data_IF_131881072774
#
_entry.id   IF_131881072774
#
_cell.length_a   1.000
_cell.length_b   1.000
_cell.length_c   1.000
_cell.angle_alpha   90.00
_cell.angle_beta   90.00
_cell.angle_gamma   90.00
#
_symmetry.space_group_name_H-M   'P 1'
#
loop_
_entity.id
_entity.type
_entity.pdbx_description
1 polymer ?
#
# COMPACT_ATOMS: atom_id res chain seq x y z
N UNK A 1 -3.26 30.07 -21.81
CA UNK A 1 -2.53 28.84 -21.08
C UNK A 1 -1.94 30.24 -20.05
N UNK A 2 -2.15 29.20 -19.35
CA UNK A 2 -1.36 29.66 -17.81
C UNK A 2 0.38 30.30 -17.68
N UNK A 3 0.36 31.42 -17.22
CA UNK A 3 1.83 31.92 -17.33
C UNK A 3 3.18 30.68 -16.98
N UNK A 4 4.16 30.74 -17.53
CA UNK A 4 4.97 29.73 -17.38
C UNK A 4 4.45 27.87 -17.28
N UNK A 5 3.22 27.48 -18.15
CA UNK A 5 3.06 26.56 -18.53
C UNK A 5 2.90 26.04 -20.26
N UNK A 6 3.35 25.18 -20.46
CA UNK A 6 3.66 24.71 -21.97
C UNK A 6 3.27 23.44 -22.51
N UNK A 7 2.81 22.77 -23.67
CA UNK A 7 2.20 22.03 -23.79
C UNK A 7 3.37 20.84 -23.90
N UNK A 8 3.16 19.49 -23.29
CA UNK A 8 3.72 18.34 -22.96
C UNK A 8 3.94 17.88 -24.69
N UNK A 9 3.25 17.68 -25.23
CA UNK A 9 4.15 17.38 -26.70
C UNK A 9 5.17 18.10 -27.45
N UNK A 10 5.51 19.02 -26.87
CA UNK A 10 7.10 20.15 -27.35
C UNK A 10 7.96 19.50 -26.83
N UNK A 11 7.89 18.12 -25.50
CA UNK A 11 8.82 17.87 -24.63
C UNK A 11 9.21 16.18 -25.00
N UNK A 12 7.83 15.44 -25.30
CA UNK A 12 7.96 14.15 -25.71
C UNK A 12 8.06 14.02 -26.89
N UNK A 13 8.04 12.20 -26.70
CA UNK A 13 7.78 11.09 -27.95
C UNK A 13 7.61 9.85 -27.98
N UNK A 14 7.04 9.30 -29.18
CA UNK A 14 6.42 7.79 -29.10
C UNK A 14 7.52 7.28 -29.63
N UNK A 15 7.69 6.26 -28.29
CA UNK A 15 8.92 4.81 -28.77
C UNK A 15 8.02 4.14 -29.45
N UNK A 16 8.57 3.08 -30.08
CA UNK A 16 7.98 2.21 -30.97
C UNK A 16 9.35 0.57 -31.00
N UNK A 17 9.71 0.18 -30.01
CA UNK A 17 10.71 -0.88 -29.94
C UNK A 17 10.15 -2.35 -29.81
N UNK A 18 10.26 -2.98 -31.29
CA UNK A 18 9.10 -4.06 -30.71
C UNK A 18 10.32 -5.09 -30.78
N UNK A 19 10.35 -6.09 -29.82
CA UNK A 19 10.89 -7.13 -29.51
C UNK A 19 11.43 -8.76 -30.62
N UNK A 20 11.86 -8.17 -31.49
CA UNK A 20 11.93 -8.91 -32.74
C UNK A 20 12.78 -10.19 -32.15
N UNK A 21 13.32 -10.24 -31.51
CA UNK A 21 14.18 -11.80 -30.91
C UNK A 21 13.22 -12.31 -29.82
N UNK A 22 12.20 -11.94 -29.51
CA UNK A 22 11.10 -12.69 -28.47
C UNK A 22 11.63 -13.01 -27.44
N UNK A 23 12.16 -12.02 -27.20
CA UNK A 23 12.72 -12.09 -25.04
C UNK A 23 11.66 -12.42 -24.92
N UNK A 24 11.65 -12.99 -23.03
CA UNK A 24 11.07 -13.14 -22.32
C UNK A 24 10.84 -12.78 -20.75
N UNK A 25 12.39 -12.05 -20.84
CA UNK A 25 12.55 -11.33 -19.52
C UNK A 25 11.80 -10.07 -19.46
N UNK A 26 11.73 -9.98 -18.00
CA UNK A 26 11.21 -8.81 -17.00
C UNK A 26 10.28 -8.11 -17.92
N UNK A 27 8.84 -9.02 -18.09
CA UNK A 27 7.71 -8.40 -18.02
C UNK A 27 6.98 -8.38 -17.61
N UNK A 28 6.68 -6.37 -18.05
CA UNK A 28 6.32 -6.08 -17.31
C UNK A 28 4.33 -5.21 -17.13
N UNK A 29 3.51 -4.75 -16.00
CA UNK A 29 3.04 -4.30 -16.23
C UNK A 29 2.74 -3.01 -15.76
N UNK A 30 1.85 -1.54 -16.22
CA UNK A 30 1.60 -1.08 -15.33
C UNK A 30 0.39 -0.46 -14.33
N UNK A 31 0.58 -0.50 -13.11
CA UNK A 31 -0.11 -0.21 -12.02
C UNK A 31 -1.21 1.19 -12.14
N UNK A 32 -2.35 0.95 -11.62
CA UNK A 32 -2.76 2.57 -11.26
C UNK A 32 -2.35 3.44 -9.88
N UNK A 33 -1.33 2.40 -9.14
CA UNK A 33 -0.07 3.31 -8.46
C UNK A 33 0.91 3.75 -8.80
N UNK A 34 0.55 3.70 -10.36
CA UNK A 34 1.72 4.40 -11.39
C UNK A 34 3.09 4.42 -10.75
N UNK A 35 2.79 2.80 -10.90
CA UNK A 35 4.35 1.97 -11.06
C UNK A 35 4.38 0.64 -11.42
N UNK A 36 5.75 0.12 -12.52
CA UNK A 36 5.62 -1.06 -12.59
C UNK A 36 5.64 -2.09 -11.90
N UNK A 37 5.20 -3.23 -12.56
CA UNK A 37 4.81 -4.49 -11.53
C UNK A 37 5.01 -5.77 -12.30
N UNK A 38 5.82 -6.61 -11.97
CA UNK A 38 5.26 -7.82 -12.50
C UNK A 38 4.51 -8.34 -13.55
N UNK A 39 4.44 -8.71 -14.66
CA UNK A 39 3.07 -8.76 -15.27
C UNK A 39 2.28 -10.48 -14.74
N UNK A 40 1.24 -10.02 -14.43
CA UNK A 40 0.49 -11.54 -13.77
C UNK A 40 -0.33 -12.16 -14.80
N UNK A 41 -0.25 -11.92 -15.85
CA UNK A 41 -0.88 -12.33 -17.20
C UNK A 41 -0.38 -13.43 -17.55
N UNK A 42 -1.55 -14.82 -18.30
CA UNK A 42 -0.96 -15.85 -18.80
C UNK A 42 0.04 -15.89 -20.14
N UNK A 43 0.65 -16.27 -20.00
CA UNK A 43 1.66 -16.12 -20.94
C UNK A 43 2.01 -17.22 -22.34
N UNK A 44 0.76 -18.16 -21.97
CA UNK A 44 0.85 -19.61 -22.41
C UNK A 44 0.14 -19.13 -23.82
N UNK A 45 0.78 -19.85 -24.89
CA UNK A 45 1.12 -19.62 -26.40
C UNK A 45 0.77 -17.80 -26.33
N UNK A 46 0.83 -17.06 -25.98
CA UNK A 46 2.06 -15.30 -26.26
C UNK A 46 2.86 -15.34 -27.28
N UNK A 47 2.46 -14.33 -27.98
CA UNK A 47 3.71 -14.32 -29.26
C UNK A 47 4.46 -13.46 -28.63
N UNK A 48 5.72 -13.06 -28.12
CA UNK A 48 6.27 -11.63 -27.60
C UNK A 48 6.98 -10.92 -28.42
N UNK A 49 7.08 -11.60 -30.20
CA UNK A 49 7.60 -10.59 -30.97
C UNK A 49 6.71 -9.18 -31.34
N UNK A 50 5.35 -9.40 -30.71
CA UNK A 50 4.56 -8.45 -30.95
C UNK A 50 4.89 -7.43 -29.40
N UNK A 51 5.13 -7.70 -28.64
CA UNK A 51 5.67 -7.15 -27.70
C UNK A 51 6.62 -5.44 -27.66
N UNK A 52 6.53 -4.41 -27.07
CA UNK A 52 7.51 -3.68 -27.02
C UNK A 52 8.50 -3.58 -26.08
N UNK A 53 9.42 -2.69 -26.28
CA UNK A 53 10.69 -2.77 -25.38
C UNK A 53 10.82 -1.43 -24.87
N UNK A 54 10.38 -1.18 -23.53
CA UNK A 54 10.62 -0.23 -22.90
C UNK A 54 12.20 -0.20 -21.98
N UNK A 55 12.46 1.01 -22.44
CA UNK A 55 14.40 1.30 -21.82
C UNK A 55 14.18 2.37 -20.66
N UNK A 56 15.28 1.94 -19.46
CA UNK A 56 15.47 3.02 -18.42
C UNK A 56 15.13 3.78 -18.77
N UNK A 57 14.11 5.35 -18.00
CA UNK A 57 13.97 6.61 -18.08
C UNK A 57 12.93 6.92 -19.40
N UNK A 58 12.51 5.74 -19.84
CA UNK A 58 11.09 5.62 -20.49
C UNK A 58 10.06 5.52 -20.00
N UNK A 59 8.92 6.22 -20.62
CA UNK A 59 7.46 6.04 -19.64
C UNK A 59 6.52 4.87 -20.31
N UNK A 60 5.81 4.30 -19.62
CA UNK A 60 4.57 3.78 -20.50
C UNK A 60 3.42 4.09 -19.93
N UNK A 61 2.11 3.97 -20.89
CA UNK A 61 0.77 4.38 -20.00
C UNK A 61 0.12 3.14 -21.01
N UNK A 62 -1.35 2.92 -20.39
CA UNK A 62 -2.28 2.14 -20.50
C UNK A 62 -3.28 3.48 -21.33
N UNK A 63 -3.87 3.50 -22.31
CA UNK A 63 -4.49 4.49 -22.74
C UNK A 63 -5.94 4.41 -22.19
N UNK A 64 -6.21 3.42 -21.85
CA UNK A 64 -7.62 3.61 -21.60
C UNK A 64 -7.96 3.50 -20.01
N UNK A 65 -8.98 4.45 -19.60
CA UNK A 65 -9.48 5.27 -18.54
C UNK A 65 -10.25 4.33 -17.65
N UNK A 66 -11.37 3.95 -18.55
CA UNK A 66 -12.94 3.63 -17.86
C UNK A 66 -12.92 2.29 -16.47
N UNK A 67 -12.17 1.30 -16.96
CA UNK A 67 -11.83 0.09 -16.31
C UNK A 67 -10.89 0.17 -15.03
N UNK A 68 -10.49 0.98 -14.70
CA UNK A 68 -9.14 1.09 -13.67
C UNK A 68 -9.70 1.94 -12.93
N UNK A 69 -10.96 2.51 -12.41
CA UNK A 69 -11.47 3.67 -11.27
C UNK A 69 -10.68 4.69 -11.46
N UNK A 70 -11.10 5.14 -12.60
CA UNK A 70 -11.05 6.82 -13.22
C UNK A 70 -9.53 7.56 -13.18
N UNK A 71 -8.62 6.11 -13.40
CA UNK A 71 -7.44 6.31 -13.38
C UNK A 71 -6.37 6.19 -14.20
N UNK A 72 -5.68 6.88 -14.52
CA UNK A 72 -4.33 6.40 -15.66
C UNK A 72 -3.18 5.72 -15.25
N UNK A 73 -3.45 4.56 -15.67
CA UNK A 73 -1.98 3.59 -15.27
C UNK A 73 -1.09 4.16 -16.54
N UNK A 74 0.29 4.74 -15.58
CA UNK A 74 1.27 5.46 -16.52
C UNK A 74 2.30 5.29 -15.53
N UNK A 75 3.90 4.99 -15.77
CA UNK A 75 4.96 4.49 -15.15
C UNK A 75 5.95 5.18 -15.44
N UNK A 76 7.33 5.61 -15.34
CA UNK A 76 8.61 5.79 -15.60
C UNK A 76 9.00 4.60 -15.42
N UNK A 77 10.25 3.68 -16.02
CA UNK A 77 10.87 2.30 -15.73
C UNK A 77 12.35 3.39 -15.31
N UNK A 78 12.76 2.98 -13.94
CA UNK A 78 13.70 3.42 -12.98
C UNK A 78 14.53 2.34 -12.52
N UNK A 79 13.94 1.22 -12.20
CA UNK A 79 14.49 -0.12 -11.57
C UNK A 79 15.49 -1.43 -12.68
N UNK A 80 14.96 -1.20 -14.01
CA UNK A 80 15.43 -2.42 -15.06
C UNK A 80 15.84 -1.24 -16.21
N UNK A 81 17.42 -1.99 -16.87
CA UNK A 81 17.57 -1.19 -17.53
C UNK A 81 16.59 -1.38 -19.07
N UNK A 82 16.35 -2.40 -19.34
CA UNK A 82 15.25 -2.94 -19.89
C UNK A 82 13.98 -3.77 -19.25
N UNK A 83 12.72 -3.28 -20.19
CA UNK A 83 11.64 -3.94 -20.01
C UNK A 83 10.38 -4.45 -20.96
N UNK A 84 9.65 -5.44 -20.97
CA UNK A 84 8.72 -6.28 -21.87
C UNK A 84 7.13 -5.62 -21.41
N UNK A 85 6.96 -4.81 -23.08
CA UNK A 85 5.36 -4.29 -22.52
C UNK A 85 4.41 -5.03 -23.30
N UNK A 86 3.65 -5.14 -23.57
CA UNK A 86 1.83 -5.88 -24.33
C UNK A 86 2.37 -4.60 -25.41
N UNK A 87 2.16 -4.94 -26.36
CA UNK A 87 1.40 -3.62 -27.66
C UNK A 87 0.88 -2.63 -27.18
N UNK A 88 -0.79 -3.20 -26.45
CA UNK A 88 -1.62 -2.27 -26.25
C UNK A 88 -1.50 -1.28 -25.18
N UNK A 89 0.04 -1.18 -24.79
CA UNK A 89 0.74 0.21 -24.19
C UNK A 89 1.65 0.96 -25.11
N UNK A 90 1.25 2.52 -24.66
CA UNK A 90 1.80 3.52 -25.23
C UNK A 90 3.30 3.59 -24.70
N UNK A 91 4.64 3.39 -24.87
CA UNK A 91 5.82 3.86 -24.61
C UNK A 91 6.01 5.10 -25.42
N UNK A 92 6.70 6.07 -24.16
CA UNK A 92 7.36 7.51 -25.18
C UNK A 92 8.14 8.05 -23.85
N UNK A 93 9.32 8.92 -24.33
CA UNK A 93 10.18 9.53 -23.52
C UNK A 93 10.25 10.97 -23.54
N UNK A 94 11.00 11.48 -22.84
CA UNK A 94 11.62 12.88 -22.66
C UNK A 94 12.49 13.01 -23.69
N UNK A 95 12.63 14.22 -24.54
CA UNK A 95 13.15 14.44 -25.58
C UNK A 95 14.80 15.25 -25.49
N UNK A 96 14.53 15.87 -24.21
CA UNK A 96 15.50 16.15 -24.11
C UNK A 96 15.53 16.80 -22.53
N UNK A 97 16.35 15.95 -21.99
CA UNK A 97 16.70 15.90 -20.32
C UNK A 97 17.07 17.14 -19.36
N UNK A 98 17.56 17.84 -20.16
CA UNK A 98 18.07 18.92 -19.35
C UNK A 98 16.99 20.25 -19.69
N UNK A 99 15.83 20.05 -20.09
CA UNK A 99 14.41 20.84 -20.42
C UNK A 99 13.46 19.79 -19.78
N UNK A 100 13.11 19.31 -19.78
CA UNK A 100 12.52 18.39 -18.62
C UNK A 100 12.84 16.81 -18.26
N UNK A 101 12.79 17.11 -16.67
CA UNK A 101 13.28 15.61 -16.49
C UNK A 101 12.01 14.56 -16.09
N UNK A 102 12.44 13.39 -16.54
CA UNK A 102 11.68 12.20 -16.73
C UNK A 102 11.01 12.14 -14.95
N UNK A 103 11.67 12.64 -14.20
CA UNK A 103 11.44 12.28 -12.75
C UNK A 103 10.38 13.12 -12.50
N UNK A 104 10.60 14.49 -12.43
CA UNK A 104 9.80 15.31 -12.44
C UNK A 104 8.69 15.40 -13.67
N UNK A 105 8.36 15.12 -14.64
CA UNK A 105 7.11 15.00 -15.17
C UNK A 105 6.39 13.48 -14.86
N UNK A 106 7.04 12.34 -14.04
CA UNK A 106 6.32 11.80 -12.81
C UNK A 106 5.81 11.99 -11.99
N UNK A 107 6.18 13.28 -11.00
CA UNK A 107 5.64 13.78 -10.35
C UNK A 107 4.33 14.41 -10.93
N UNK A 108 4.63 15.26 -11.45
CA UNK A 108 2.99 16.04 -12.11
C UNK A 108 1.94 14.61 -12.69
N UNK A 109 2.50 13.31 -13.54
CA UNK A 109 1.05 12.21 -13.50
C UNK A 109 0.56 11.83 -12.57
N UNK A 110 1.39 11.87 -11.66
CA UNK A 110 1.12 11.08 -9.66
C UNK A 110 -0.55 11.85 -9.48
N UNK A 111 -0.07 13.31 -9.36
CA UNK A 111 -1.42 13.83 -9.20
C UNK A 111 -2.72 13.43 -8.99
N UNK A 112 -3.37 13.33 -8.61
CA UNK A 112 -5.03 12.86 -8.26
C UNK A 112 -5.63 14.05 -9.61
N UNK A 113 -4.90 15.41 -9.71
CA UNK A 113 -5.73 15.77 -10.96
C UNK A 113 -5.10 16.05 -12.43
N UNK A 114 -4.34 15.18 -12.42
CA UNK A 114 -3.78 14.50 -13.89
C UNK A 114 -4.70 13.47 -14.13
N UNK A 115 -4.83 12.53 -12.72
CA UNK A 115 -6.42 11.19 -13.20
C UNK A 115 -7.58 11.91 -13.80
N UNK A 116 -7.88 12.71 -12.85
CA UNK A 116 -8.98 13.76 -13.48
C UNK A 116 -9.44 14.47 -15.32
N UNK A 117 -8.01 14.71 -14.94
CA UNK A 117 -7.80 15.53 -16.70
C UNK A 117 -7.67 14.41 -17.53
N UNK A 118 -7.01 12.82 -17.38
CA UNK A 118 -7.55 12.38 -18.27
C UNK A 118 -8.21 11.59 -18.74
N UNK A 119 -9.45 11.40 -17.25
CA UNK A 119 -10.32 10.90 -17.56
C UNK A 119 -11.74 12.10 -18.07
N UNK A 120 -11.14 13.07 -18.14
CA UNK A 120 -12.16 13.95 -18.61
C UNK A 120 -12.02 13.76 -20.07
N UNK A 121 -10.58 13.92 -20.50
CA UNK A 121 -10.34 14.21 -21.84
C UNK A 121 -9.96 12.67 -22.63
N UNK A 122 -10.62 11.61 -21.85
CA UNK A 122 -10.49 10.28 -22.51
C UNK A 122 -11.95 9.93 -23.11
N UNK A 123 -12.43 9.79 -24.43
CA UNK A 123 -13.64 9.74 -25.35
C UNK A 123 -13.80 7.99 -25.57
N UNK A 124 -14.91 7.65 -25.80
CA UNK A 124 -15.25 6.30 -26.67
C UNK A 124 -16.53 6.16 -26.21
N UNK A 125 -17.37 5.30 -26.79
CA UNK A 125 -18.80 4.60 -26.23
C UNK A 125 -18.19 3.42 -25.52
N UNK A 126 -17.29 2.41 -25.94
CA UNK A 126 -17.34 1.32 -25.20
C UNK A 126 -15.91 1.25 -24.10
N UNK A 127 -14.74 2.01 -24.65
CA UNK A 127 -13.39 2.06 -23.67
C UNK A 127 -13.61 3.57 -23.63
N UNK A 128 -13.28 4.69 -22.74
CA UNK A 128 -12.95 6.01 -22.38
C UNK A 128 -11.59 5.65 -23.08
N UNK A 129 -10.67 6.25 -23.62
CA UNK A 129 -9.30 5.85 -24.13
C UNK A 129 -8.65 7.76 -23.94
N UNK A 130 -7.61 8.16 -23.67
CA UNK A 130 -6.68 9.40 -23.61
C UNK A 130 -6.02 8.65 -24.70
N UNK A 131 -5.88 9.20 -25.82
CA UNK A 131 -4.98 9.02 -26.67
C UNK A 131 -3.89 10.36 -27.05
N UNK A 132 -2.58 9.82 -27.70
CA UNK A 132 -1.56 9.93 -27.63
C UNK A 132 -1.81 11.93 -27.80
N UNK A 133 -2.84 11.84 -28.51
CA UNK A 133 -2.81 13.69 -29.31
C UNK A 133 -2.76 14.36 -28.10
N UNK A 134 -4.53 13.77 -26.99
CA UNK A 134 -4.73 14.47 -26.07
C UNK A 134 -3.72 13.94 -24.81
N UNK A 135 -2.22 13.24 -24.57
CA UNK A 135 -1.38 13.27 -24.01
C UNK A 135 -0.30 14.32 -24.66
N UNK A 136 -0.48 14.77 -25.80
CA UNK A 136 0.27 15.79 -26.14
C UNK A 136 0.13 17.35 -25.65
N UNK A 137 -1.56 18.08 -25.75
CA UNK A 137 -2.31 18.80 -25.17
C UNK A 137 -2.27 19.01 -23.56
N UNK A 138 -1.26 17.91 -23.24
CA UNK A 138 -1.97 18.10 -21.46
C UNK A 138 -0.55 19.55 -21.29
N UNK A 139 -0.93 20.42 -20.44
CA UNK A 139 -0.49 22.04 -20.25
C UNK A 139 0.49 21.54 -18.97
N UNK A 140 1.35 22.01 -18.99
CA UNK A 140 2.29 21.75 -17.41
C UNK A 140 3.19 22.74 -17.02
N UNK A 141 3.51 22.93 -15.82
CA UNK A 141 4.65 24.50 -15.54
C UNK A 141 6.01 23.73 -15.97
N UNK A 142 6.70 23.60 -16.45
CA UNK A 142 7.78 23.40 -17.17
C UNK A 142 9.20 24.40 -15.81
N UNK A 143 9.43 24.81 -15.26
CA UNK A 143 10.77 25.41 -14.80
C UNK A 143 11.71 25.57 -15.16
N UNK A 144 12.86 26.01 -14.99
CA UNK A 144 14.38 25.92 -14.83
C UNK A 144 14.89 24.23 -14.52
N UNK A 145 15.65 24.03 -15.06
CA UNK A 145 15.97 22.05 -14.84
C UNK A 145 16.54 22.33 -13.26
N UNK A 146 17.30 23.28 -12.86
CA UNK A 146 17.50 23.57 -11.56
C UNK A 146 16.46 23.41 -10.32
N UNK A 147 15.38 24.29 -10.40
CA UNK A 147 14.20 23.92 -9.84
C UNK A 147 13.51 22.66 -9.98
N UNK A 148 13.58 22.23 -11.42
CA UNK A 148 13.01 20.82 -11.43
C UNK A 148 13.67 19.37 -10.66
N UNK A 149 15.08 19.83 -10.57
CA UNK A 149 16.38 18.85 -9.73
C UNK A 149 15.66 18.53 -7.97
N UNK A 150 15.98 20.23 -7.59
CA UNK A 150 15.55 20.64 -6.26
C UNK A 150 14.65 19.90 -6.08
N UNK A 151 13.32 19.87 -7.00
CA UNK A 151 11.65 19.10 -6.26
C UNK A 151 11.60 17.63 -6.34
N UNK A 152 12.74 17.43 -7.66
CA UNK A 152 12.86 15.70 -7.39
C UNK A 152 13.67 15.12 -6.09
N UNK A 153 14.87 16.35 -6.12
CA UNK A 153 15.94 15.97 -5.12
C UNK A 153 14.91 15.85 -3.30
N UNK A 154 13.43 16.91 -3.14
CA UNK A 154 12.88 17.08 -2.14
C UNK A 154 12.00 15.89 -2.07
N UNK A 155 11.20 15.48 -3.00
CA UNK A 155 10.56 14.45 -3.09
C UNK A 155 11.16 13.11 -3.12
N UNK A 156 12.15 12.71 -3.72
CA UNK A 156 12.93 11.25 -3.04
C UNK A 156 13.30 11.33 -1.96
N UNK A 157 13.78 12.53 -1.49
CA UNK A 157 14.60 12.58 -0.17
C UNK A 157 13.24 11.80 1.02
N UNK A 158 12.03 12.10 0.96
CA UNK A 158 11.36 11.89 1.56
C UNK A 158 10.71 10.35 1.52
N UNK A 159 10.34 10.17 0.01
CA UNK A 159 9.63 8.76 -0.56
C UNK A 159 10.76 8.00 0.40
N UNK A 160 11.94 8.05 0.03
CA UNK A 160 13.24 6.97 0.33
C UNK A 160 13.33 7.12 2.10
N UNK A 161 13.63 7.98 2.82
CA UNK A 161 13.32 7.53 3.77
C UNK A 161 11.81 6.70 4.45
N UNK A 162 11.09 7.31 3.72
CA UNK A 162 9.62 6.32 4.17
C UNK A 162 9.92 4.84 4.10
N UNK A 163 9.97 4.83 2.51
CA UNK A 163 10.45 3.33 2.23
C UNK A 163 11.97 2.38 3.51
N UNK A 164 12.83 3.26 3.69
CA UNK A 164 13.67 2.75 4.70
C UNK A 164 12.93 2.59 5.86
N UNK A 165 11.89 3.22 6.99
CA UNK A 165 11.38 3.20 7.83
C UNK A 165 10.76 2.16 7.78
N UNK A 166 9.77 1.72 6.57
CA UNK A 166 9.24 0.56 6.36
C UNK A 166 9.33 -0.54 6.33
N UNK A 167 10.93 -0.48 5.87
CA UNK A 167 11.70 -1.88 5.87
C UNK A 167 12.16 -2.06 7.42
N UNK A 168 12.87 -1.40 8.12
CA UNK A 168 13.21 -1.29 9.41
C UNK A 168 11.89 -1.69 10.38
N UNK A 169 10.50 -1.82 9.85
CA UNK A 169 9.63 -2.12 10.78
C UNK A 169 9.08 -3.63 10.17
N UNK A 170 9.45 -3.89 9.71
CA UNK A 170 9.30 -5.33 8.95
C UNK A 170 10.58 -6.07 9.27
N UNK A 171 11.99 -5.56 9.44
CA UNK A 171 13.26 -6.36 9.76
C UNK A 171 12.27 -6.19 11.47
N UNK A 172 12.16 -5.53 11.89
CA UNK A 172 11.82 -5.49 13.56
C UNK A 172 11.15 -6.80 13.73
N UNK A 173 9.46 -6.70 13.14
CA UNK A 173 8.63 -7.72 13.16
C UNK A 173 8.91 -9.61 12.78
N UNK A 174 10.04 -9.70 12.16
CA UNK A 174 10.48 -10.46 11.43
C UNK A 174 11.58 -10.99 12.54
N UNK A 175 11.96 -9.93 13.15
CA UNK A 175 12.82 -10.77 14.50
C UNK A 175 12.23 -10.83 16.06
N UNK A 176 11.41 -9.84 16.30
CA UNK A 176 10.26 -10.19 17.04
C UNK A 176 9.67 -11.28 16.81
N UNK A 177 9.37 -11.90 15.94
CA UNK A 177 8.36 -13.23 15.61
C UNK A 177 9.90 -14.21 15.55
N UNK A 178 11.08 -14.24 15.04
CA UNK A 178 11.92 -14.96 15.10
C UNK A 178 12.45 -15.41 16.90
N UNK A 179 12.55 -14.28 17.60
CA UNK A 179 12.29 -14.41 18.54
C UNK A 179 11.64 -15.62 19.79
N UNK A 180 9.96 -14.94 19.41
CA UNK A 180 9.02 -15.39 20.08
C UNK A 180 9.15 -16.97 19.68
N UNK A 181 9.23 -17.09 18.37
CA UNK A 181 9.52 -18.57 17.92
C UNK A 181 10.57 -19.68 19.04
N UNK A 182 11.72 -19.09 18.98
CA UNK A 182 12.62 -19.22 19.76
C UNK A 182 12.61 -19.29 21.01
N UNK A 183 12.10 -18.92 21.80
CA UNK A 183 11.78 -19.27 23.41
C UNK A 183 10.59 -19.40 23.46
N UNK A 184 9.34 -19.74 22.63
CA UNK A 184 8.11 -20.42 23.09
C UNK A 184 7.86 -21.61 22.66
N UNK A 185 8.15 -21.59 21.22
CA UNK A 185 7.98 -22.80 20.52
C UNK A 185 8.71 -24.02 21.04
N UNK A 186 9.86 -24.03 21.13
CA UNK A 186 10.39 -24.84 21.83
C UNK A 186 10.38 -25.22 23.19
N UNK A 187 10.41 -24.54 23.94
CA UNK A 187 9.59 -24.45 25.38
C UNK A 187 8.65 -25.16 25.69
N UNK A 188 7.41 -25.02 24.92
CA UNK A 188 5.84 -25.31 24.29
C UNK A 188 6.37 -27.16 23.72
N UNK A 189 6.61 -27.43 23.21
CA UNK A 189 7.21 -28.52 22.71
C UNK A 189 7.57 -29.61 23.99
N UNK A 190 8.63 -28.75 24.42
CA UNK A 190 8.89 -29.91 25.95
C UNK A 190 8.12 -29.69 27.07
N UNK A 191 7.07 -29.01 27.20
CA UNK A 191 5.81 -29.00 27.95
C UNK A 191 4.87 -29.67 27.66
N UNK A 192 4.70 -29.93 26.69
CA UNK A 192 3.60 -30.70 25.96
C UNK A 192 3.84 -32.40 26.15
N UNK A 193 5.35 -32.54 25.68
CA UNK A 193 6.42 -33.94 25.99
C UNK A 193 6.01 -34.35 27.80
N UNK A 194 5.90 -33.62 28.63
CA UNK A 194 5.86 -33.73 29.84
C UNK A 194 6.49 -33.55 30.80
N UNK A 195 7.99 -33.06 30.05
CA UNK A 195 9.22 -32.61 30.75
C UNK A 195 9.19 -31.18 31.34
N UNK A 196 9.87 -31.31 32.78
CA UNK A 196 9.82 -29.90 33.60
C UNK A 196 10.83 -29.02 32.99
N UNK A 197 10.42 -27.99 32.77
CA UNK A 197 11.43 -26.66 32.42
C UNK A 197 11.29 -26.05 33.99
N UNK A 198 12.21 -25.73 34.66
CA UNK A 198 12.40 -25.40 35.81
C UNK A 198 11.67 -23.85 35.85
N UNK A 199 11.68 -23.11 34.63
CA UNK A 199 10.76 -21.65 34.52
C UNK A 199 9.79 -21.43 33.85
N UNK A 200 9.44 -22.46 33.51
CA UNK A 200 8.04 -22.65 32.83
C UNK A 200 6.67 -23.02 33.19
N UNK A 201 5.75 -22.78 33.08
CA UNK A 201 4.52 -23.69 33.38
C UNK A 201 3.62 -23.29 32.72
N UNK A 202 2.35 -24.34 32.33
CA UNK A 202 1.09 -23.92 31.57
C UNK A 202 -0.09 -23.52 32.67
N UNK A 203 -0.55 -22.45 32.36
CA UNK A 203 -1.32 -21.91 33.03
C UNK A 203 -3.12 -21.42 32.18
N UNK A 204 -3.66 -21.65 32.74
CA UNK A 204 -5.42 -20.81 31.74
C UNK A 204 -4.62 -19.73 31.99
N UNK A 205 -5.55 -18.39 30.43
CA UNK A 205 -5.21 -17.62 30.40
C UNK A 205 -6.15 -16.23 31.13
N UNK A 206 -7.12 -17.22 31.68
CA UNK A 206 -7.27 -16.16 33.23
C UNK A 206 -6.89 -15.81 34.65
N UNK A 207 -5.42 -16.72 34.40
CA UNK A 207 -4.24 -16.47 35.21
C UNK A 207 -3.71 -15.40 35.02
N UNK A 208 -3.96 -14.76 33.70
CA UNK A 208 -3.73 -13.12 33.40
C UNK A 208 -3.94 -11.94 33.24
N UNK A 209 -5.44 -12.58 33.03
CA UNK A 209 -6.41 -11.39 32.62
C UNK A 209 -7.83 -12.19 33.01
N UNK A 210 -8.35 -10.76 32.95
CA UNK A 210 -10.20 -10.61 32.96
C UNK A 210 -10.70 -10.82 31.42
N UNK A 211 -11.64 -10.72 30.94
CA UNK A 211 -12.12 -10.96 29.64
C UNK A 211 -13.64 -9.79 29.34
N UNK A 212 -13.54 -9.16 29.16
CA UNK A 212 -14.94 -8.14 29.01
C UNK A 212 -15.49 -7.77 27.24
N UNK A 213 -16.62 -9.07 27.31
CA UNK A 213 -17.21 -8.13 25.96
C UNK A 213 -17.15 -6.77 26.03
N UNK A 214 -17.07 -6.08 24.42
CA UNK A 214 -18.03 -4.54 24.24
C UNK A 214 -19.43 -4.78 23.67
N UNK A 215 -19.93 -3.70 24.31
CA UNK A 215 -21.58 -3.30 23.96
C UNK A 215 -21.62 -2.57 22.72
N UNK A 216 -22.55 -2.87 22.59
CA UNK A 216 -22.98 -1.89 21.17
C UNK A 216 -23.16 -0.41 21.89
N UNK A 217 -22.95 0.54 20.88
CA UNK A 217 -23.42 1.53 21.32
C UNK A 217 -24.45 2.42 20.25
N UNK A 218 -25.30 2.44 21.38
CA UNK A 218 -27.37 3.15 21.31
C UNK A 218 -27.12 4.37 20.80
N UNK A 219 -28.34 4.75 20.29
CA UNK A 219 -28.24 6.25 19.85
C UNK A 219 -28.24 6.81 20.86
N UNK A 220 -28.52 6.73 22.38
CA UNK A 220 -28.71 7.41 23.77
C UNK A 220 -27.08 7.89 23.69
N UNK A 221 -26.04 6.71 23.36
CA UNK A 221 -25.24 7.56 24.07
C UNK A 221 -23.97 8.26 22.65
N UNK A 222 -24.48 7.94 21.42
CA UNK A 222 -23.95 8.28 20.68
C UNK A 222 -23.83 9.68 20.36
N UNK A 223 -22.85 10.26 19.42
CA UNK A 223 -22.26 11.96 19.75
C UNK A 223 -22.21 12.19 18.67
N UNK A 224 -22.49 13.86 18.07
CA UNK A 224 -20.96 14.03 17.34
C UNK A 224 -19.69 13.91 17.16
N UNK A 225 -19.28 14.41 18.66
CA UNK A 225 -17.86 15.00 19.24
C UNK A 225 -18.11 13.99 20.72
N UNK A 226 -17.07 13.26 20.98
CA UNK A 226 -16.99 12.65 22.21
C UNK A 226 -15.52 11.74 22.06
N UNK A 227 -15.94 10.72 23.29
CA UNK A 227 -15.08 9.50 23.23
C UNK A 227 -15.43 8.68 22.09
N UNK A 228 -14.18 8.21 21.64
CA UNK A 228 -14.11 7.13 20.46
C UNK A 228 -15.00 5.54 21.06
N UNK A 229 -15.96 5.75 19.77
CA UNK A 229 -16.65 4.19 19.56
C UNK A 229 -15.69 3.06 18.79
N UNK A 230 -15.09 2.10 19.27
CA UNK A 230 -13.97 1.70 18.59
C UNK A 230 -14.65 0.30 18.25
N UNK A 231 -14.39 -0.53 17.05
CA UNK A 231 -15.08 -1.93 16.55
C UNK A 231 -13.85 -2.85 16.80
N UNK A 232 -12.62 -2.07 17.47
CA UNK A 232 -11.48 -3.28 17.10
C UNK A 232 -10.29 -2.70 16.08
N UNK A 233 -11.02 -3.15 15.17
CA UNK A 233 -10.45 -2.12 13.45
C UNK A 233 -10.53 -0.51 13.51
N UNK A 234 -11.76 0.30 13.50
CA UNK A 234 -11.50 1.42 13.37
C UNK A 234 -12.48 2.22 14.69
N UNK A 235 -12.13 3.70 14.27
CA UNK A 235 -13.53 4.46 15.17
C UNK A 235 -14.54 4.33 14.28
N UNK A 236 -15.76 4.11 14.87
CA UNK A 236 -16.95 3.67 13.94
C UNK A 236 -18.07 5.09 14.37
N UNK A 237 -17.53 5.84 15.22
CA UNK A 237 -18.39 7.02 15.59
C UNK A 237 -17.67 7.13 17.07
N UNK A 238 -18.67 8.31 17.55
CA UNK A 238 -18.25 9.35 19.20
C UNK A 238 -19.64 8.86 20.20
N UNK A 239 -19.00 8.72 21.32
CA UNK A 239 -20.41 8.44 22.70
C UNK A 239 -19.61 9.10 23.75
N UNK A 240 -20.85 10.02 24.30
CA UNK A 240 -20.94 10.73 25.60
C UNK A 240 -20.45 9.48 26.70
N UNK A 241 -19.96 8.57 26.74
CA UNK A 241 -19.59 7.64 27.84
C UNK A 241 -18.08 6.75 27.30
N UNK A 242 -17.36 6.47 28.34
CA UNK A 242 -16.44 5.33 27.30
C UNK A 242 -16.76 4.40 28.64
N UNK A 243 -16.03 2.84 28.28
CA UNK A 243 -15.68 1.88 28.88
C UNK A 243 -14.70 1.35 29.49
N UNK A 244 -13.89 2.17 29.14
CA UNK A 244 -12.23 1.79 29.39
C UNK A 244 -11.23 3.39 29.24
N UNK A 245 -10.96 3.72 30.59
CA UNK A 245 -10.24 4.81 30.57
C UNK A 245 -8.88 4.63 29.97
N UNK A 246 -8.29 3.28 30.22
CA UNK A 246 -6.92 3.25 29.86
C UNK A 246 -7.04 2.53 28.61
N UNK A 247 -5.95 2.64 27.19
CA UNK A 247 -5.94 2.12 26.40
C UNK A 247 -6.10 0.21 26.91
N UNK A 248 -6.75 -0.76 26.23
CA UNK A 248 -6.51 -2.39 26.61
C UNK A 248 -6.21 -2.95 25.06
N UNK A 249 -6.22 -4.25 25.80
CA UNK A 249 -5.37 -5.25 24.62
C UNK A 249 -7.17 -6.02 24.46
N UNK A 250 -7.58 -6.29 22.67
CA UNK A 250 -8.98 -6.03 22.25
C UNK A 250 -8.84 -7.23 21.30
N UNK A 251 -9.94 -8.45 21.05
CA UNK A 251 -9.41 -9.58 20.70
C UNK A 251 -10.75 -9.21 19.94
N UNK A 252 -10.89 -9.48 18.43
CA UNK A 252 -11.56 -9.08 17.71
C UNK A 252 -12.40 -10.80 17.24
N UNK A 253 -13.62 -10.59 18.16
CA UNK A 253 -14.37 -11.89 18.34
C UNK A 253 -15.42 -12.16 17.26
N UNK A 254 -15.64 -11.09 16.27
CA UNK A 254 -16.54 -11.45 15.22
C UNK A 254 -16.01 -9.97 14.02
N UNK A 255 -16.36 -10.76 12.76
CA UNK A 255 -15.97 -10.47 11.84
C UNK A 255 -16.05 -10.95 10.54
N UNK A 256 -15.91 -9.98 9.19
CA UNK A 256 -15.99 -11.46 7.97
C UNK A 256 -14.49 -10.90 7.67
N UNK A 257 -13.46 -11.14 8.34
CA UNK A 257 -11.90 -10.91 8.03
C UNK A 257 -11.35 -10.57 9.52
N UNK A 258 -10.19 -11.51 10.09
CA UNK A 258 -9.35 -10.98 10.92
C UNK A 258 -10.07 -11.61 12.16
N UNK A 259 -11.07 -12.06 12.36
CA UNK A 259 -11.45 -13.03 13.61
C UNK A 259 -9.66 -13.70 14.70
N UNK A 260 -9.69 -12.98 15.99
CA UNK A 260 -9.02 -13.90 16.40
C UNK A 260 -7.60 -12.60 16.75
N UNK A 261 -7.65 -11.39 15.61
CA UNK A 261 -6.59 -10.49 15.54
C UNK A 261 -6.53 -9.78 17.00
N UNK A 262 -5.72 -9.25 17.48
CA UNK A 262 -5.20 -8.77 18.77
C UNK A 262 -5.16 -7.59 18.47
N UNK A 263 -5.38 -6.31 18.97
CA UNK A 263 -5.26 -5.10 18.57
C UNK A 263 -4.94 -4.28 19.72
N UNK A 264 -4.81 -2.66 19.99
CA UNK A 264 -4.97 -2.13 21.56
C UNK A 264 -5.97 -0.83 21.08
N UNK A 265 -6.57 -0.80 21.88
CA UNK A 265 -7.81 -0.02 21.81
C UNK A 265 -7.19 0.98 22.50
N UNK A 266 -7.96 2.63 20.97
CA UNK A 266 -7.92 4.05 22.51
C UNK A 266 -7.84 4.16 23.52
N UNK A 267 -7.57 4.93 24.52
CA UNK A 267 -7.57 5.56 25.82
C UNK A 267 -9.08 5.91 25.52
N UNK A 268 -9.57 6.06 26.61
CA UNK A 268 -10.89 6.63 26.64
C UNK A 268 -12.11 6.24 26.10
N UNK A 269 -12.27 4.91 25.30
CA UNK A 269 -13.07 4.65 23.98
C UNK A 269 -14.03 3.64 25.00
N UNK A 270 -15.35 3.33 24.11
CA UNK A 270 -16.27 2.44 24.02
C UNK A 270 -16.03 1.73 22.98
N UNK A 271 -16.03 0.68 23.44
CA UNK A 271 -15.70 -0.98 22.84
C UNK A 271 -17.15 -1.66 22.09
N UNK A 272 -17.41 -1.56 21.02
CA UNK A 272 -18.26 -2.49 20.23
C UNK A 272 -18.40 -3.94 20.59
N UNK A 273 -19.75 -4.52 20.33
CA UNK A 273 -19.85 -5.96 20.85
C UNK A 273 -19.04 -6.73 19.83
N UNK A 274 -18.47 -6.13 18.80
CA UNK A 274 -17.30 -7.09 17.59
C UNK A 274 -16.08 -7.57 18.37
N UNK A 275 -15.78 -6.78 19.49
CA UNK A 275 -14.26 -7.09 20.69
C UNK A 275 -14.54 -7.72 21.48
N UNK A 276 -13.73 -7.97 22.33
CA UNK A 276 -13.28 -8.64 23.70
C UNK A 276 -12.45 -7.49 23.91
N UNK A 277 -12.26 -7.32 25.58
CA UNK A 277 -10.93 -6.57 25.97
C UNK A 277 -10.33 -7.57 26.58
N UNK A 278 -9.18 -8.01 26.62
CA UNK A 278 -8.82 -8.67 27.95
C UNK A 278 -7.98 -7.93 29.14
N UNK A 279 -8.66 -7.44 30.09
CA UNK A 279 -8.31 -6.61 30.59
C UNK A 279 -7.03 -7.38 31.81
N UNK A 280 -5.75 -7.69 31.20
CA UNK A 280 -4.14 -7.78 31.99
C UNK A 280 -4.34 -6.74 33.83
N UNK A 281 -4.39 -8.42 34.39
CA UNK A 281 -3.93 -7.83 36.41
C UNK A 281 -2.40 -7.56 35.88
N UNK A 282 -1.50 -7.66 35.13
CA UNK A 282 -0.02 -7.04 34.62
C UNK A 282 0.23 -6.87 33.19
N UNK A 283 0.04 -5.03 33.62
CA UNK A 283 0.48 -4.56 31.76
C UNK A 283 1.32 -4.72 30.96
N UNK A 284 2.93 -5.62 31.96
CA UNK A 284 3.60 -6.18 31.36
C UNK A 284 3.79 -6.67 29.96
N UNK A 285 2.41 -7.27 30.26
CA UNK A 285 2.37 -9.10 29.26
C UNK A 285 1.26 -8.48 28.28
N UNK A 286 1.37 -6.73 28.08
CA UNK A 286 0.49 -6.30 26.94
C UNK A 286 1.43 -6.89 25.39
N UNK A 287 2.11 -6.31 25.93
CA UNK A 287 3.46 -6.34 24.53
C UNK A 287 3.54 -8.09 24.32
N UNK A 288 3.77 -8.71 25.18
CA UNK A 288 3.79 -10.70 24.42
C UNK A 288 2.68 -10.54 23.98
N UNK A 289 1.11 -10.82 24.25
CA UNK A 289 0.08 -10.76 23.76
C UNK A 289 -0.17 -10.35 22.62
N UNK A 290 0.52 -8.78 22.41
CA UNK A 290 0.07 -8.41 21.07
C UNK A 290 1.18 -9.21 19.98
N UNK A 291 2.34 -9.41 20.48
CA UNK A 291 2.87 -10.18 19.30
C UNK A 291 2.72 -11.69 18.69
N UNK A 292 2.23 -11.77 20.03
CA UNK A 292 2.12 -13.65 19.54
C UNK A 292 0.97 -13.71 18.59
N UNK A 293 -0.22 -12.85 18.65
CA UNK A 293 -1.00 -13.17 17.93
C UNK A 293 -0.29 -12.85 16.33
N UNK A 294 0.71 -11.94 16.18
CA UNK A 294 1.36 -11.21 15.31
C UNK A 294 2.16 -12.51 14.25
N UNK A 295 2.44 -13.35 15.15
CA UNK A 295 2.92 -14.39 14.54
C UNK A 295 2.31 -15.38 14.32
N UNK A 296 0.81 -15.81 14.52
CA UNK A 296 -0.43 -16.76 13.80
C UNK A 296 -0.79 -15.76 12.64
N UNK A 297 -0.70 -14.97 12.18
CA UNK A 297 -1.31 -13.96 11.25
C UNK A 297 0.01 -14.47 9.67
N UNK A 298 0.77 -14.56 10.06
CA UNK A 298 2.33 -15.01 9.16
C UNK A 298 2.34 -16.46 8.90
N UNK A 299 1.34 -17.35 9.59
CA UNK A 299 1.04 -18.92 8.84
C UNK A 299 -0.01 -18.92 8.30
N UNK A 300 -1.12 -17.86 7.97
CA UNK A 300 -2.35 -17.78 7.42
C UNK A 300 -2.42 -17.77 5.68
N UNK A 301 -0.82 -16.98 5.38
CA UNK A 301 -0.67 -16.70 4.01
C UNK A 301 0.08 -17.85 2.80
#
# INVERSE_FOLDING_TARGET
MKEGYRFLGEYIRQVDIRNKEGKKENLLGVSVQKQFIQSIANTVGTDFTKYKIVKKGQFTYIPDTSRRGDKIAIALLEDYEEGLVSNVYTVFEVIDTEKLLPEYLMLWFSRPEFDRYARFKSHGSVREVMDWEEMCKVELPVPDIEKQRKIVKAYKTITDRIALKQKINDNLDATIYAKFQDMFQKNKEILFSGEQLEDWCIKPLSFLADFKYGKMATSEILCEKGFPVYSGYRIVGYCNKYMFKEPQLVVLARGVSGTGEVRISPPCCHLTNLSIAVLLYDRTYICLLYTSDAADEARSV
#
